data_IF_057497620849
#
_entry.id   IF_057497620849
#
_cell.length_a   1.000
_cell.length_b   1.000
_cell.length_c   1.000
_cell.angle_alpha   90.00
_cell.angle_beta   90.00
_cell.angle_gamma   90.00
#
_symmetry.space_group_name_H-M   'P 1'
#
loop_
_entity.id
_entity.type
_entity.pdbx_description
1 polymer ?
#
# COMPACT_ATOMS: atom_id res chain seq x y z
N UNK A 1 6.15 2.53 -10.27
CA UNK A 1 6.74 3.03 -9.16
C UNK A 1 7.79 4.18 -8.75
N UNK A 2 7.01 4.59 -7.76
CA UNK A 2 8.06 6.35 -7.66
C UNK A 2 9.49 6.12 -6.49
N UNK A 3 9.86 4.70 -5.87
CA UNK A 3 11.03 5.07 -5.58
C UNK A 3 12.01 4.35 -6.56
N UNK A 4 11.43 3.13 -7.11
CA UNK A 4 12.58 2.42 -7.96
C UNK A 4 12.25 2.92 -9.79
N UNK A 5 11.16 3.76 -10.26
CA UNK A 5 11.13 4.17 -11.76
C UNK A 5 10.52 2.90 -12.32
N UNK A 6 10.15 1.73 -11.75
CA UNK A 6 9.81 0.97 -12.63
C UNK A 6 8.20 1.19 -13.27
N UNK A 7 7.81 0.88 -14.14
CA UNK A 7 6.39 0.73 -15.01
C UNK A 7 5.72 -0.67 -13.97
N UNK A 8 4.80 -0.24 -13.09
CA UNK A 8 3.83 -1.50 -12.59
C UNK A 8 1.95 -1.35 -12.55
N UNK A 9 1.72 -2.15 -13.03
CA UNK A 9 0.19 -2.74 -13.12
C UNK A 9 -0.55 -2.36 -12.03
N UNK A 10 -1.68 -2.06 -11.66
CA UNK A 10 -2.91 -1.44 -11.01
C UNK A 10 -2.66 -2.92 -9.81
N UNK A 11 -3.16 -4.07 -10.07
CA UNK A 11 -3.18 -5.57 -9.45
C UNK A 11 -1.66 -5.73 -8.48
N UNK A 12 -0.67 -5.46 -9.27
CA UNK A 12 0.45 -5.71 -8.73
C UNK A 12 1.20 -4.82 -8.11
N UNK A 13 1.12 -3.60 -7.89
CA UNK A 13 1.53 -2.55 -7.47
C UNK A 13 1.47 -2.01 -5.57
N UNK A 14 0.71 -3.16 -5.57
CA UNK A 14 0.91 -3.04 -3.66
C UNK A 14 1.96 -4.17 -3.28
N UNK A 15 2.16 -5.20 -4.09
CA UNK A 15 2.68 -6.38 -4.03
C UNK A 15 4.20 -5.94 -4.26
N UNK A 16 4.90 -5.49 -5.34
CA UNK A 16 6.15 -4.42 -5.61
C UNK A 16 6.49 -3.57 -4.53
N UNK A 17 5.71 -2.63 -4.06
CA UNK A 17 5.50 -1.66 -3.18
C UNK A 17 5.97 -1.68 -1.99
N UNK A 18 5.55 -3.36 -1.58
CA UNK A 18 5.46 -3.81 -0.21
C UNK A 18 6.79 -4.35 -0.01
N UNK A 19 7.61 -4.78 -1.13
CA UNK A 19 8.77 -5.23 -0.77
C UNK A 19 9.74 -4.05 -1.00
N UNK A 20 9.56 -2.82 -1.15
CA UNK A 20 10.44 -1.70 -0.34
C UNK A 20 9.89 -1.09 0.94
N UNK A 21 8.76 -1.26 1.13
CA UNK A 21 8.40 -1.10 2.61
C UNK A 21 9.06 -1.86 3.26
N UNK A 22 9.25 -3.18 3.11
CA UNK A 22 9.79 -3.99 3.99
C UNK A 22 11.21 -3.94 4.17
N UNK A 23 12.19 -3.71 3.21
CA UNK A 23 13.29 -3.51 3.13
C UNK A 23 13.34 -2.41 3.92
N UNK A 24 12.62 -0.94 3.61
CA UNK A 24 13.26 0.04 4.37
C UNK A 24 12.77 -0.07 5.65
N UNK A 25 11.92 -0.89 5.93
CA UNK A 25 11.59 -1.23 7.91
C UNK A 25 12.25 -1.75 8.17
N UNK A 26 13.45 -2.77 7.22
CA UNK A 26 14.26 -3.54 8.27
C UNK A 26 15.91 -2.85 8.28
N UNK A 27 15.79 -1.64 7.27
CA UNK A 27 17.18 -0.71 7.57
C UNK A 27 17.68 -1.43 6.23
N UNK A 28 17.50 -1.92 5.31
CA UNK A 28 17.96 -3.07 4.74
C UNK A 28 17.97 -1.42 3.04
N UNK A 29 19.34 -1.26 2.75
CA UNK A 29 19.35 -0.55 1.31
C UNK A 29 19.48 -1.30 0.37
N UNK A 30 18.83 -0.48 -0.75
CA UNK A 30 18.33 -0.82 -1.77
C UNK A 30 18.98 -0.27 -3.02
N UNK A 31 20.32 -0.37 -4.13
CA UNK A 31 21.22 -0.04 -4.62
C UNK A 31 20.68 1.01 -5.78
N UNK A 32 18.70 0.85 -6.40
CA UNK A 32 18.38 1.48 -7.12
C UNK A 32 17.27 2.01 -7.11
N UNK A 33 16.89 2.75 -5.65
CA UNK A 33 15.92 4.00 -5.59
C UNK A 33 16.44 5.60 -6.21
N UNK A 34 15.35 5.42 -6.69
CA UNK A 34 15.46 7.11 -7.22
C UNK A 34 14.57 7.83 -6.38
N UNK A 35 13.79 7.23 -5.33
CA UNK A 35 13.18 8.17 -3.90
C UNK A 35 12.93 7.22 -2.87
N UNK A 36 13.49 7.53 -1.72
CA UNK A 36 12.85 7.04 -0.43
C UNK A 36 11.70 6.39 0.01
N UNK A 37 11.88 5.25 0.05
CA UNK A 37 10.53 5.02 1.23
C UNK A 37 10.12 5.65 2.52
N UNK A 38 9.10 6.05 3.02
CA UNK A 38 8.69 6.52 4.02
C UNK A 38 8.61 5.59 5.10
N UNK A 39 9.39 5.92 6.49
CA UNK A 39 9.46 4.52 7.55
C UNK A 39 8.25 4.76 8.38
N UNK A 40 7.45 6.20 7.94
CA UNK A 40 6.77 6.83 9.30
C UNK A 40 5.04 6.12 8.25
N UNK A 41 4.20 5.18 8.25
CA UNK A 41 3.10 5.05 7.92
C UNK A 41 2.89 5.14 6.15
N UNK A 42 3.62 4.15 5.42
CA UNK A 42 3.83 3.90 4.73
C UNK A 42 2.98 3.30 3.24
N UNK A 43 2.65 4.37 2.88
CA UNK A 43 1.49 4.36 1.72
C UNK A 43 1.89 2.82 0.87
N UNK A 44 0.61 1.91 0.62
CA UNK A 44 1.23 0.78 -0.33
C UNK A 44 1.22 1.43 -1.50
N UNK A 45 1.06 2.50 -2.34
CA UNK A 45 1.03 2.47 -3.46
C UNK A 45 2.21 3.75 -3.83
N UNK A 46 2.62 4.39 -3.36
CA UNK A 46 3.39 5.75 -3.54
C UNK A 46 4.80 5.52 -2.58
N UNK A 47 4.87 4.71 -1.65
CA UNK A 47 5.47 4.63 -0.94
C UNK A 47 5.79 6.02 -0.19
N UNK A 48 5.16 6.95 0.34
CA UNK A 48 5.27 7.85 0.64
C UNK A 48 4.48 8.24 2.14
N UNK A 49 4.87 8.76 3.28
CA UNK A 49 4.13 8.91 4.78
C UNK A 49 2.33 9.19 4.19
N UNK A 50 1.66 8.13 5.27
CA UNK A 50 0.31 8.43 5.05
C UNK A 50 -0.29 8.90 6.26
N UNK A 51 0.34 9.60 7.14
CA UNK A 51 0.47 10.49 8.23
C UNK A 51 0.09 11.97 7.47
N UNK A 52 -0.98 12.50 8.71
CA UNK A 52 -1.77 14.10 8.76
C UNK A 52 -0.53 15.24 8.45
N UNK A 53 -0.77 15.71 7.28
CA UNK A 53 0.66 16.48 6.18
C UNK A 53 1.31 15.68 5.15
N UNK A 54 1.22 14.03 5.38
CA UNK A 54 2.09 13.78 4.27
C UNK A 54 1.41 14.09 2.90
N UNK A 55 2.10 12.99 2.08
CA UNK A 55 1.75 13.08 0.79
C UNK A 55 0.27 12.16 0.33
N UNK A 56 0.13 11.27 0.94
CA UNK A 56 -0.75 9.76 0.74
C UNK A 56 -1.90 10.69 2.53
N UNK A 57 -2.96 10.42 2.12
CA UNK A 57 -3.91 10.44 3.24
C UNK A 57 -4.86 8.97 3.19
N UNK A 58 -5.12 8.23 4.22
CA UNK A 58 -6.11 7.32 3.86
C UNK A 58 -6.99 7.82 5.21
N UNK A 59 -8.21 7.54 4.85
CA UNK A 59 -9.36 7.72 5.74
C UNK A 59 -10.22 7.07 5.33
N UNK A 60 -11.07 6.54 6.56
CA UNK A 60 -12.63 5.41 6.16
C UNK A 60 -13.52 6.35 6.24
N UNK A 61 -14.55 6.48 4.99
CA UNK A 61 -15.84 7.02 4.75
C UNK A 61 -16.60 6.00 4.37
N UNK A 62 -17.69 6.04 5.31
CA UNK A 62 -19.02 5.03 4.95
C UNK A 62 -18.44 3.25 5.07
N UNK A 63 -17.46 3.23 6.07
CA UNK A 63 -16.85 1.63 5.76
C UNK A 63 -15.93 1.13 4.62
N UNK A 64 -15.75 2.55 3.62
CA UNK A 64 -14.63 2.05 2.37
C UNK A 64 -13.73 2.91 2.75
N UNK A 65 -12.45 2.45 2.68
CA UNK A 65 -10.61 3.23 2.49
C UNK A 65 -10.89 4.19 1.55
N UNK A 66 -10.63 5.12 1.45
CA UNK A 66 -10.52 6.40 0.28
C UNK A 66 -8.93 6.82 0.90
N UNK A 67 -8.29 6.52 -0.73
CA UNK A 67 -6.99 7.32 -0.15
C UNK A 67 -6.81 8.40 -1.03
N UNK A 68 -5.93 9.52 -0.88
CA UNK A 68 -5.57 10.62 -1.61
C UNK A 68 -4.37 10.39 -2.81
N UNK A 69 -3.87 8.77 -2.56
CA UNK A 69 -3.10 8.47 -3.77
C UNK A 69 -3.15 8.51 -5.47
N UNK A 70 -2.48 9.12 -6.05
CA UNK A 70 -2.62 9.28 -7.56
C UNK A 70 -2.82 8.09 -8.48
N UNK A 71 -1.72 7.01 -7.73
CA UNK A 71 -1.83 5.77 -7.99
C UNK A 71 -2.75 4.76 -7.04
N UNK A 72 -3.08 4.63 -6.40
CA UNK A 72 -4.23 4.22 -5.81
C UNK A 72 -5.93 3.79 -6.48
N UNK A 73 -6.13 2.61 -6.06
CA UNK A 73 -7.36 1.91 -6.66
C UNK A 73 -8.57 1.66 -5.26
N UNK A 74 -9.27 1.73 -5.43
CA UNK A 74 -10.76 1.43 -4.95
C UNK A 74 -10.58 0.31 -4.52
N UNK A 75 -10.24 0.19 -2.88
CA UNK A 75 -10.26 -1.19 -2.07
C UNK A 75 -11.10 -1.48 -2.33
N UNK A 76 -11.35 -3.01 -2.69
CA UNK A 76 -12.80 -4.16 -3.16
C UNK A 76 -13.10 -5.04 -1.99
N UNK A 77 -12.70 -4.32 -0.73
CA UNK A 77 -13.22 -5.04 0.81
C UNK A 77 -14.03 -5.96 0.53
N UNK A 78 -15.23 -5.85 0.26
CA UNK A 78 -16.29 -6.78 0.15
C UNK A 78 -15.96 -8.10 -0.41
N UNK A 79 -14.94 -7.61 -2.34
CA UNK A 79 -14.79 -8.48 -2.50
C UNK A 79 -13.68 -9.63 -2.13
N UNK A 80 -12.61 -9.01 -1.74
CA UNK A 80 -11.75 -9.88 -0.56
C UNK A 80 -12.02 -10.17 0.77
N UNK A 81 -13.26 -10.32 1.22
CA UNK A 81 -13.86 -11.06 1.63
C UNK A 81 -14.13 -12.60 1.72
N UNK A 82 -14.20 -12.42 0.60
CA UNK A 82 -14.96 -13.65 -0.18
C UNK A 82 -13.85 -14.88 -0.53
N UNK A 83 -13.31 -15.53 0.41
CA UNK A 83 -12.45 -16.91 0.19
C UNK A 83 -13.26 -18.04 -1.15
N UNK A 84 -12.11 -18.57 -1.92
CA UNK A 84 -12.85 -19.02 -3.01
C UNK A 84 -11.87 -20.38 -2.44
N UNK A 85 -11.72 -21.60 -3.14
CA UNK A 85 -11.07 -22.80 -3.55
C UNK A 85 -9.63 -22.34 -4.18
N UNK A 86 -9.55 -21.50 -5.11
CA UNK A 86 -8.69 -21.05 -5.95
C UNK A 86 -7.82 -19.58 -5.63
N UNK A 87 -8.62 -19.01 -4.42
CA UNK A 87 -7.85 -18.22 -3.79
C UNK A 87 -8.64 -18.81 -2.29
N UNK A 88 -7.58 -19.37 -1.23
CA UNK A 88 -8.56 -19.59 0.26
C UNK A 88 -7.80 -18.25 0.83
N UNK A 89 -6.76 -17.31 0.44
CA UNK A 89 -6.42 -16.10 1.52
C UNK A 89 -7.59 -14.78 0.93
N UNK A 90 -8.09 -14.57 2.14
CA UNK A 90 -8.59 -13.19 2.04
C UNK A 90 -7.90 -11.85 2.91
N UNK A 91 -7.75 -10.70 1.58
CA UNK A 91 -7.00 -10.38 1.88
C UNK A 91 -7.86 -8.75 2.67
N UNK A 92 -8.85 -8.98 3.36
CA UNK A 92 -9.80 -8.71 4.47
C UNK A 92 -8.95 -7.56 5.23
N UNK A 93 -9.09 -6.53 5.42
CA UNK A 93 -8.58 -5.47 6.32
C UNK A 93 -8.73 -5.58 8.20
N UNK A 94 -7.81 -5.92 8.58
CA UNK A 94 -7.98 -6.32 9.75
C UNK A 94 -8.37 -5.19 10.52
N UNK A 95 -9.61 -4.55 11.19
CA UNK A 95 -9.87 -3.45 11.95
C UNK A 95 -9.35 -3.57 13.43
N UNK A 96 -8.31 -2.49 13.07
CA UNK A 96 -7.81 -2.66 14.60
C UNK A 96 -8.63 -2.12 15.86
N UNK A 97 -8.86 -2.73 17.11
CA UNK A 97 -9.66 -2.22 17.97
C UNK A 97 -9.20 -1.66 19.23
N UNK A 98 -7.78 -0.46 18.78
CA UNK A 98 -7.44 0.13 20.04
C UNK A 98 -7.85 1.96 19.65
#
# INVERSE_FOLDING_TARGET
CLPCGKEVAGPDRQNHMGQHILLALRGVAEDNLISPVSTDYPCGFCGMSSTTGGRCVISIRSGKAISTCSEGYDFQMAAASKSSLSKPCTNVPVGCSL
#
